data_IF_155386440312
#
_entry.id   IF_155386440312
#
_cell.length_a   1.000
_cell.length_b   1.000
_cell.length_c   1.000
_cell.angle_alpha   90.00
_cell.angle_beta   90.00
_cell.angle_gamma   90.00
#
_symmetry.space_group_name_H-M   'P 1'
#
loop_
_entity.id
_entity.type
_entity.pdbx_description
1 polymer ?
#
# COMPACT_ATOMS: atom_id res chain seq x y z
N UNK A 1 -24.11 25.17 2.92
CA UNK A 1 -22.59 25.30 3.74
C UNK A 1 -22.07 24.67 2.87
N UNK A 2 -21.17 25.31 2.34
CA UNK A 2 -20.38 25.16 1.17
C UNK A 2 -19.40 23.84 0.84
N UNK A 3 -20.03 22.60 0.44
CA UNK A 3 -19.62 22.00 -0.65
C UNK A 3 -19.09 21.68 -1.61
N UNK A 4 -19.00 22.71 -2.22
CA UNK A 4 -18.50 22.70 -4.09
C UNK A 4 -17.03 23.85 -3.50
N UNK A 5 -16.43 22.86 -2.81
CA UNK A 5 -14.77 23.61 -3.51
C UNK A 5 -14.55 22.59 -4.55
N UNK A 6 -15.17 23.04 -5.70
CA UNK A 6 -14.75 22.27 -7.08
C UNK A 6 -13.48 22.04 -7.33
N UNK A 7 -13.04 20.32 -7.49
CA UNK A 7 -11.87 20.59 -7.82
C UNK A 7 -11.11 21.12 -9.34
N UNK A 8 -11.50 22.04 -9.11
CA UNK A 8 -10.92 23.03 -10.20
C UNK A 8 -9.10 23.08 -10.72
N UNK A 9 -8.92 23.54 -11.60
CA UNK A 9 -7.59 24.00 -12.03
C UNK A 9 -6.16 24.67 -11.16
N UNK A 10 -6.89 25.50 -10.20
CA UNK A 10 -6.52 25.63 -8.71
C UNK A 10 -5.62 24.57 -7.75
N UNK A 11 -5.88 23.18 -7.92
CA UNK A 11 -5.72 22.03 -7.30
C UNK A 11 -4.06 21.49 -7.43
N UNK A 12 -4.12 22.31 -8.43
CA UNK A 12 -2.08 21.80 -8.52
C UNK A 12 -1.44 23.08 -7.68
N UNK A 13 -2.10 22.80 -6.72
CA UNK A 13 -1.26 24.32 -5.32
C UNK A 13 -1.05 23.34 -4.18
N UNK A 14 -2.43 21.91 -4.36
CA UNK A 14 -2.37 21.60 -3.03
C UNK A 14 -1.38 20.32 -2.87
N UNK A 15 -0.11 19.94 -3.52
CA UNK A 15 1.00 19.53 -3.52
C UNK A 15 2.15 20.16 -3.88
N UNK A 16 3.23 20.30 -2.99
CA UNK A 16 4.48 20.88 -3.74
C UNK A 16 5.06 20.00 -4.23
N UNK A 17 5.44 19.68 -5.23
CA UNK A 17 6.10 18.45 -6.23
C UNK A 17 7.62 19.31 -6.22
N UNK A 18 8.66 18.26 -6.13
CA UNK A 18 9.77 18.11 -6.23
C UNK A 18 10.22 16.98 -6.56
N UNK A 19 11.23 17.22 -7.55
CA UNK A 19 11.61 16.09 -8.37
C UNK A 19 13.30 15.46 -7.76
N UNK A 20 12.88 14.72 -7.80
CA UNK A 20 14.50 14.08 -6.44
C UNK A 20 15.70 13.41 -7.14
N UNK A 21 14.94 12.72 -8.46
CA UNK A 21 15.89 11.83 -9.41
C UNK A 21 15.33 11.72 -10.51
N UNK A 22 15.99 12.18 -11.79
CA UNK A 22 15.61 11.58 -13.46
C UNK A 22 16.50 10.74 -13.96
N UNK A 23 16.07 9.43 -14.65
CA UNK A 23 16.58 8.75 -15.76
C UNK A 23 16.44 9.24 -17.60
N UNK A 24 17.42 9.06 -17.79
CA UNK A 24 17.88 9.46 -18.91
C UNK A 24 17.81 8.55 -20.06
N UNK A 25 17.18 6.64 -19.19
CA UNK A 25 17.44 5.34 -20.33
C UNK A 25 16.32 5.60 -21.69
N UNK A 26 16.43 4.46 -22.47
CA UNK A 26 15.39 4.30 -23.43
C UNK A 26 14.56 3.15 -22.98
N UNK A 27 14.30 3.03 -21.90
CA UNK A 27 13.33 1.68 -21.40
C UNK A 27 12.22 1.92 -21.24
N UNK A 28 11.42 1.19 -21.65
CA UNK A 28 9.78 1.38 -21.32
C UNK A 28 9.61 1.82 -20.15
N UNK A 29 8.91 2.74 -19.75
CA UNK A 29 8.48 3.87 -18.31
C UNK A 29 7.31 2.96 -17.73
N UNK A 30 7.40 2.70 -16.51
CA UNK A 30 6.28 2.26 -15.75
C UNK A 30 6.40 3.17 -14.19
N UNK A 31 4.76 3.92 -14.34
CA UNK A 31 4.85 5.04 -13.72
C UNK A 31 4.25 4.20 -12.23
N UNK A 32 5.14 4.25 -11.09
CA UNK A 32 4.45 3.58 -9.65
C UNK A 32 4.70 4.51 -8.76
N UNK A 33 2.99 4.69 -8.08
CA UNK A 33 2.64 5.74 -7.07
C UNK A 33 2.34 4.94 -5.67
N UNK A 34 2.77 5.82 -5.08
CA UNK A 34 2.40 5.13 -3.24
C UNK A 34 2.01 6.62 -2.52
N UNK A 35 1.18 6.34 -1.72
CA UNK A 35 0.61 7.34 -0.55
C UNK A 35 0.91 6.32 0.57
N UNK A 36 1.47 7.68 1.38
CA UNK A 36 2.14 7.14 2.66
C UNK A 36 2.48 8.51 3.59
N UNK A 37 2.32 7.86 5.38
CA UNK A 37 2.74 8.77 6.37
C UNK A 37 4.16 8.67 7.07
N UNK A 38 4.55 9.25 8.07
CA UNK A 38 5.90 8.90 8.06
C UNK A 38 6.20 7.73 8.78
N UNK A 39 4.89 6.92 9.45
CA UNK A 39 5.40 5.34 9.87
C UNK A 39 5.52 4.22 8.39
N UNK A 40 5.08 4.41 7.33
CA UNK A 40 4.64 3.78 6.43
C UNK A 40 6.07 4.25 5.29
N UNK A 41 6.85 4.77 5.55
CA UNK A 41 8.11 5.49 4.36
C UNK A 41 8.84 4.59 4.50
N UNK A 42 9.25 3.87 5.77
CA UNK A 42 10.60 2.73 6.02
C UNK A 42 9.44 1.74 4.91
N UNK A 43 8.44 1.08 5.46
CA UNK A 43 7.73 0.04 4.85
C UNK A 43 7.52 0.10 3.04
N UNK A 44 7.45 1.45 2.68
CA UNK A 44 7.40 1.82 1.11
C UNK A 44 8.96 1.93 0.94
N UNK A 45 9.24 1.95 1.43
CA UNK A 45 11.18 2.31 0.57
C UNK A 45 11.50 0.47 0.78
N UNK A 46 11.28 -0.12 1.28
CA UNK A 46 11.31 -2.00 0.90
C UNK A 46 10.74 -2.10 -0.28
N UNK A 47 9.44 -1.86 -0.20
CA UNK A 47 8.66 -1.93 -1.35
C UNK A 47 9.43 -1.75 -2.31
N UNK A 48 9.66 -0.19 -2.62
CA UNK A 48 10.37 0.24 -3.61
C UNK A 48 11.66 -0.62 -4.01
N UNK A 49 12.77 -0.77 -3.12
CA UNK A 49 13.71 -1.66 -3.49
C UNK A 49 13.75 -3.53 -3.83
N UNK A 50 12.27 -3.84 -3.87
CA UNK A 50 11.77 -5.20 -4.38
C UNK A 50 11.68 -4.71 -5.74
N UNK A 51 10.99 -3.63 -5.77
CA UNK A 51 10.49 -3.35 -7.10
C UNK A 51 11.66 -3.04 -8.25
N UNK A 52 12.23 -2.66 -7.58
CA UNK A 52 13.65 -2.14 -8.15
C UNK A 52 14.65 -3.36 -8.52
N UNK A 53 15.26 -4.27 -7.36
CA UNK A 53 15.08 -5.56 -7.97
C UNK A 53 14.78 -6.51 -8.82
N UNK A 54 13.70 -6.70 -9.10
CA UNK A 54 12.94 -7.47 -9.72
C UNK A 54 12.65 -6.68 -10.98
N UNK A 55 12.83 -5.65 -11.29
CA UNK A 55 12.43 -5.04 -12.94
C UNK A 55 13.72 -4.25 -13.40
N UNK A 56 14.55 -4.51 -13.64
CA UNK A 56 16.08 -3.96 -14.03
C UNK A 56 16.72 -3.45 -15.70
N UNK A 57 15.03 -4.69 -16.30
CA UNK A 57 15.02 -3.84 -17.26
C UNK A 57 13.32 -2.83 -18.10
N UNK A 58 13.32 -2.19 -16.96
CA UNK A 58 12.17 -1.28 -17.05
C UNK A 58 12.95 0.07 -16.72
N UNK A 59 12.22 1.17 -16.95
CA UNK A 59 12.64 2.55 -16.52
C UNK A 59 11.32 2.51 -15.63
N UNK A 60 11.70 2.71 -14.35
CA UNK A 60 10.54 3.04 -12.62
C UNK A 60 10.83 4.42 -12.46
N UNK A 61 8.91 4.77 -12.78
CA UNK A 61 8.89 6.34 -12.26
C UNK A 61 8.16 5.86 -10.97
N UNK A 62 9.05 6.45 -9.55
CA UNK A 62 8.03 6.64 -8.45
C UNK A 62 7.39 7.60 -8.23
N UNK A 63 6.29 7.94 -7.81
CA UNK A 63 5.54 9.05 -7.70
C UNK A 63 5.38 9.01 -5.98
N UNK A 64 5.93 9.52 -5.17
CA UNK A 64 5.32 9.58 -4.06
C UNK A 64 4.78 10.58 -3.35
N UNK A 65 3.44 10.43 -2.63
CA UNK A 65 2.25 11.52 -2.24
C UNK A 65 2.75 10.92 -0.75
N UNK A 66 2.71 12.15 -0.06
CA UNK A 66 2.53 12.24 1.35
C UNK A 66 2.25 13.61 2.38
N UNK A 67 1.41 13.74 3.33
CA UNK A 67 0.82 15.17 3.98
C UNK A 67 2.34 15.37 4.83
N UNK A 68 3.18 14.79 5.55
CA UNK A 68 4.05 15.24 6.31
C UNK A 68 5.01 13.96 6.39
N UNK A 69 6.64 14.01 6.49
CA UNK A 69 7.33 13.34 7.05
C UNK A 69 8.88 13.94 7.33
N UNK A 70 9.37 12.57 8.49
CA UNK A 70 10.67 13.65 9.04
C UNK A 70 12.19 13.72 7.85
N UNK A 71 12.38 14.87 8.30
CA UNK A 71 14.27 15.07 7.39
C UNK A 71 14.64 13.90 7.53
N UNK A 72 14.95 13.31 8.45
CA UNK A 72 15.52 11.95 8.43
C UNK A 72 15.25 10.78 7.27
N UNK A 73 13.70 10.81 6.94
CA UNK A 73 12.47 9.92 5.97
C UNK A 73 13.35 10.83 4.31
N UNK A 74 12.93 12.18 4.75
CA UNK A 74 13.10 12.70 3.46
C UNK A 74 14.52 12.11 2.88
N UNK A 75 15.62 12.31 3.91
CA UNK A 75 17.32 12.41 3.25
C UNK A 75 17.24 10.54 2.94
N UNK A 76 16.35 9.68 3.49
CA UNK A 76 16.44 8.42 3.37
C UNK A 76 15.78 7.97 1.72
N UNK A 77 14.55 8.84 1.29
CA UNK A 77 14.28 8.61 -0.03
C UNK A 77 15.00 9.61 -0.84
N UNK A 78 16.27 10.21 -0.77
CA UNK A 78 17.54 10.65 -1.86
C UNK A 78 18.41 10.01 -1.53
N UNK A 79 18.69 8.78 -0.58
CA UNK A 79 19.82 7.37 -0.85
C UNK A 79 19.33 6.74 -1.68
N UNK A 80 17.92 6.56 -2.12
CA UNK A 80 17.73 5.47 -3.21
C UNK A 80 18.28 5.73 -4.95
N UNK A 81 19.01 4.83 -4.64
CA UNK A 81 20.29 5.05 -6.13
C UNK A 81 19.89 3.49 -7.13
N UNK A 82 19.58 4.32 -8.25
CA UNK A 82 19.39 2.76 -9.59
C UNK A 82 19.93 4.15 -10.47
N UNK A 83 20.34 3.59 -11.65
CA UNK A 83 19.95 4.41 -13.12
C UNK A 83 19.07 3.94 -13.52
N UNK A 84 18.07 3.05 -13.47
CA UNK A 84 16.90 3.13 -14.28
C UNK A 84 15.92 3.53 -13.57
N UNK A 85 15.62 4.92 -12.36
CA UNK A 85 14.47 4.95 -11.73
C UNK A 85 14.60 6.44 -12.21
N UNK A 86 13.24 7.28 -11.88
CA UNK A 86 13.12 8.45 -11.67
C UNK A 86 12.46 8.78 -10.11
N UNK A 87 12.58 9.35 -9.02
CA UNK A 87 11.58 9.66 -8.72
C UNK A 87 11.37 11.48 -8.50
N UNK A 88 10.01 11.44 -8.20
CA UNK A 88 9.00 12.49 -8.02
C UNK A 88 8.16 12.42 -6.73
N UNK A 89 8.43 13.57 -5.72
CA UNK A 89 7.85 13.33 -4.50
C UNK A 89 6.67 15.25 -4.41
N UNK A 90 5.25 14.17 -3.82
CA UNK A 90 4.53 15.48 -4.00
C UNK A 90 4.09 15.30 -2.36
N UNK A 91 4.27 16.71 -1.65
CA UNK A 91 3.89 16.93 -0.69
C UNK A 91 2.97 17.44 -0.38
N UNK A 92 2.04 17.55 0.42
CA UNK A 92 0.11 18.42 0.42
C UNK A 92 0.81 19.09 1.70
N UNK A 93 0.38 20.58 0.93
CA UNK A 93 0.30 21.65 1.40
C UNK A 93 -0.77 22.34 2.35
N UNK A 94 -1.87 21.71 2.13
CA UNK A 94 -3.33 22.19 3.02
C UNK A 94 -3.81 20.37 3.86
N UNK A 95 -4.56 20.57 4.87
CA UNK A 95 -4.99 19.45 5.48
C UNK A 95 -5.99 19.19 4.46
N UNK A 96 -5.89 17.51 3.92
CA UNK A 96 -7.04 16.81 3.46
C UNK A 96 -8.86 17.02 4.22
N UNK A 97 -9.89 17.70 3.69
CA UNK A 97 -11.20 17.44 3.61
C UNK A 97 -11.23 16.71 3.95
N UNK A 98 -11.05 15.58 5.27
CA UNK A 98 -12.00 14.24 4.70
C UNK A 98 -12.74 13.96 6.19
N UNK A 99 -14.28 13.68 6.20
CA UNK A 99 -14.79 13.46 7.33
C UNK A 99 -14.07 11.98 8.30
N UNK A 100 -13.84 12.90 9.24
CA UNK A 100 -13.34 11.84 10.63
C UNK A 100 -13.80 10.60 10.70
N UNK A 101 -15.30 10.66 11.51
CA UNK A 101 -16.22 9.49 11.20
C UNK A 101 -16.60 9.09 10.10
N UNK A 102 -15.78 8.88 8.81
CA UNK A 102 -16.01 8.08 7.83
C UNK A 102 -15.11 6.88 8.23
N UNK A 103 -13.99 7.51 8.60
CA UNK A 103 -12.67 6.75 8.57
C UNK A 103 -12.62 5.98 10.15
N UNK A 104 -13.33 4.59 9.78
CA UNK A 104 -13.82 3.46 11.09
C UNK A 104 -12.36 2.77 10.83
N UNK A 105 -12.05 2.25 12.68
CA UNK A 105 -11.42 0.93 12.01
C UNK A 105 -9.25 1.61 12.31
N UNK A 106 -9.53 2.92 12.44
CA UNK A 106 -8.30 3.74 12.80
C UNK A 106 -7.61 3.46 11.13
N UNK A 107 -8.07 3.95 10.20
CA UNK A 107 -7.49 4.28 8.62
C UNK A 107 -7.18 5.55 8.97
N UNK A 108 -5.90 5.67 8.30
CA UNK A 108 -5.46 7.37 8.12
C UNK A 108 -6.13 7.96 7.21
N UNK A 109 -5.75 9.48 7.34
CA UNK A 109 -6.45 9.74 6.36
C UNK A 109 -5.22 9.97 5.32
N UNK A 110 -4.05 9.67 5.29
CA UNK A 110 -2.96 9.39 3.76
C UNK A 110 -3.76 8.14 3.08
N UNK A 111 -4.54 7.39 3.46
CA UNK A 111 -5.43 6.58 2.49
C UNK A 111 -6.31 6.82 1.56
N UNK A 112 -6.97 8.31 1.93
CA UNK A 112 -7.80 8.86 0.56
C UNK A 112 -6.80 9.61 -0.06
N UNK A 113 -5.47 9.72 0.30
CA UNK A 113 -4.43 10.33 -1.07
C UNK A 113 -4.65 9.50 -2.40
N UNK A 114 -4.85 8.15 -1.90
CA UNK A 114 -4.69 7.35 -3.26
C UNK A 114 -6.07 7.87 -4.64
N UNK A 115 -7.01 8.99 -3.95
CA UNK A 115 -7.95 9.36 -4.87
C UNK A 115 -7.50 9.94 -5.84
N UNK A 116 -6.38 11.24 -5.03
CA UNK A 116 -5.86 12.10 -5.83
C UNK A 116 -4.62 12.32 -6.78
N UNK A 117 -4.27 10.79 -6.90
CA UNK A 117 -2.69 10.26 -7.98
C UNK A 117 -3.17 10.35 -9.38
N UNK A 118 -4.34 9.92 -9.88
CA UNK A 118 -4.44 9.83 -11.36
C UNK A 118 -5.21 11.30 -11.34
N UNK A 119 -5.33 12.00 -10.57
CA UNK A 119 -6.24 13.62 -11.03
C UNK A 119 -4.63 14.42 -10.76
N UNK A 120 -3.87 14.16 -9.96
CA UNK A 120 -2.36 14.97 -10.14
C UNK A 120 -1.41 14.84 -11.20
N UNK A 121 -1.41 13.55 -11.73
CA UNK A 121 -1.18 12.68 -12.96
C UNK A 121 -1.93 13.18 -14.19
N UNK A 122 -2.55 14.24 -14.06
CA UNK A 122 -3.71 13.46 -15.44
C UNK A 122 -2.97 14.11 -16.99
N UNK A 123 -1.93 15.08 -16.52
CA UNK A 123 -1.33 15.77 -17.55
C UNK A 123 0.54 15.22 -18.00
N UNK A 124 0.67 14.37 -16.59
CA UNK A 124 2.03 13.59 -17.32
C UNK A 124 1.91 11.98 -17.38
N UNK A 125 1.04 11.26 -17.36
CA UNK A 125 1.53 10.09 -17.61
C UNK A 125 -0.48 9.25 -17.80
N UNK A 126 -0.23 8.51 -18.72
CA UNK A 126 -1.16 7.24 -19.50
C UNK A 126 -1.45 6.56 -17.94
N UNK A 127 -1.02 6.01 -17.75
CA UNK A 127 -1.27 5.03 -16.69
C UNK A 127 -0.11 5.48 -15.42
N UNK A 128 -0.62 4.84 -14.31
CA UNK A 128 -0.17 4.82 -13.26
C UNK A 128 -0.67 3.61 -12.28
N UNK A 129 0.27 2.54 -11.76
CA UNK A 129 0.32 1.65 -10.87
C UNK A 129 0.26 2.00 -9.32
N UNK A 130 -0.82 2.04 -8.75
CA UNK A 130 -0.90 2.58 -7.33
C UNK A 130 -0.41 1.47 -6.47
N UNK A 131 0.30 1.09 -5.51
CA UNK A 131 0.52 0.35 -4.56
C UNK A 131 0.21 0.70 -3.28
N UNK A 132 -0.03 -0.52 -2.31
CA UNK A 132 0.18 -0.02 -1.00
C UNK A 132 1.99 -0.09 -0.39
N UNK A 133 1.96 0.38 0.51
CA UNK A 133 3.91 0.67 1.56
C UNK A 133 3.91 -0.56 1.89
N UNK A 134 2.81 -1.22 1.95
CA UNK A 134 3.24 -3.11 2.88
C UNK A 134 3.00 -4.39 2.01
N UNK A 135 3.41 -4.13 0.90
CA UNK A 135 3.28 -4.63 -0.42
C UNK A 135 5.46 -5.19 -0.78
N UNK A 136 5.33 -6.33 -1.20
CA UNK A 136 6.38 -6.71 -1.70
C UNK A 136 6.55 -7.58 -3.03
N UNK A 137 7.34 -6.61 -3.96
CA UNK A 137 7.47 -7.22 -5.67
C UNK A 137 8.56 -8.29 -5.28
N UNK A 138 7.84 -9.63 -5.87
CA UNK A 138 8.79 -10.71 -5.58
C UNK A 138 9.28 -11.51 -7.69
N UNK A 139 8.61 -10.67 -8.72
CA UNK A 139 8.52 -11.24 -9.69
C UNK A 139 8.65 -9.85 -10.44
N UNK A 140 8.52 -9.45 -12.08
CA UNK A 140 8.60 -8.69 -13.20
C UNK A 140 7.63 -8.21 -13.33
N UNK A 141 7.45 -6.88 -13.41
CA UNK A 141 6.13 -6.26 -13.82
C UNK A 141 6.08 -5.92 -15.14
N UNK A 142 6.69 -6.32 -15.95
CA UNK A 142 7.01 -6.28 -17.31
C UNK A 142 5.53 -6.38 -18.13
N UNK A 143 4.72 -7.32 -17.72
CA UNK A 143 3.34 -7.75 -18.28
C UNK A 143 2.47 -6.30 -18.11
N UNK A 144 2.72 -5.72 -17.46
CA UNK A 144 1.68 -4.48 -17.50
C UNK A 144 2.01 -3.56 -17.94
N UNK A 145 3.42 -3.20 -18.75
CA UNK A 145 3.39 -2.75 -20.19
C UNK A 145 2.04 -3.16 -21.05
N UNK A 146 1.74 -3.98 -21.76
CA UNK A 146 1.34 -4.45 -22.54
C UNK A 146 -0.72 -4.72 -21.93
N UNK A 147 -0.49 -4.74 -21.26
CA UNK A 147 -1.93 -4.90 -20.35
C UNK A 147 -2.88 -3.70 -20.70
N UNK A 148 -3.84 -3.93 -21.93
CA UNK A 148 -4.99 -3.22 -22.26
C UNK A 148 -6.13 -2.40 -21.21
N UNK A 149 -6.18 -1.79 -20.92
CA UNK A 149 -7.00 -0.35 -20.13
C UNK A 149 -8.50 -0.12 -21.12
N UNK A 150 -8.30 -0.54 -22.12
CA UNK A 150 -9.39 -0.15 -23.23
C UNK A 150 -10.62 -0.07 -22.03
N UNK A 151 -11.41 1.19 -22.30
CA UNK A 151 -12.59 1.08 -21.67
C UNK A 151 -13.10 0.62 -20.12
N UNK A 152 -11.75 0.50 -19.53
CA UNK A 152 -11.37 0.00 -18.25
C UNK A 152 -10.82 1.27 -17.53
N UNK A 153 -12.06 2.07 -16.23
CA UNK A 153 -11.06 2.63 -15.31
C UNK A 153 -9.76 2.30 -14.45
N UNK A 154 -9.87 0.83 -14.28
CA UNK A 154 -8.32 0.39 -13.60
C UNK A 154 -7.97 -0.86 -13.81
N UNK A 155 -6.97 -1.74 -14.04
CA UNK A 155 -6.81 -3.47 -13.57
C UNK A 155 -6.92 -3.40 -12.34
N UNK A 156 -8.01 -4.43 -11.36
CA UNK A 156 -7.42 -4.47 -10.32
C UNK A 156 -7.41 -6.41 -10.12
N UNK A 157 -7.14 -6.33 -8.55
CA UNK A 157 -7.26 -8.10 -8.18
C UNK A 157 -8.10 -8.45 -7.45
N UNK A 158 -8.71 -9.30 -7.54
CA UNK A 158 -10.46 -9.82 -6.68
C UNK A 158 -9.49 -10.11 -5.07
N UNK A 159 -10.22 -9.61 -4.23
CA UNK A 159 -10.02 -9.92 -2.64
C UNK A 159 -10.33 -11.40 -2.69
N UNK A 160 -9.42 -11.92 -1.47
CA UNK A 160 -9.84 -13.25 -0.92
C UNK A 160 -11.25 -13.10 -0.57
N UNK A 161 -12.13 -14.54 -0.77
CA UNK A 161 -12.84 -15.41 -0.87
C UNK A 161 -14.31 -14.60 0.23
N UNK A 162 -13.16 -14.59 1.51
CA UNK A 162 -13.62 -14.03 3.06
C UNK A 162 -13.80 -13.05 3.22
N UNK A 163 -13.01 -12.19 2.20
CA UNK A 163 -13.48 -10.52 2.71
C UNK A 163 -14.42 -10.05 0.90
N UNK A 164 -14.32 -11.07 0.25
CA UNK A 164 -15.50 -10.77 -0.86
C UNK A 164 -17.06 -11.37 0.08
N UNK A 165 -16.91 -12.05 0.54
CA UNK A 165 -18.08 -12.45 1.37
C UNK A 165 -18.69 -11.80 2.32
N UNK A 166 -17.78 -10.80 3.17
CA UNK A 166 -18.04 -10.06 4.27
C UNK A 166 -18.09 -8.79 3.12
N UNK A 167 -17.91 -8.34 2.27
CA UNK A 167 -18.37 -6.90 1.43
C UNK A 167 -19.68 -7.75 1.00
N UNK A 168 -20.06 -8.26 0.59
CA UNK A 168 -21.84 -9.14 0.21
C UNK A 168 -22.56 -8.53 0.91
N UNK A 169 -22.16 -9.08 2.21
CA UNK A 169 -23.22 -8.71 3.23
C UNK A 169 -23.28 -7.06 3.90
N UNK A 170 -22.45 -5.85 3.15
CA UNK A 170 -22.52 -4.49 3.38
C UNK A 170 -23.59 -4.03 2.60
N UNK A 171 -24.53 -4.93 1.34
CA UNK A 171 -25.37 -4.20 0.88
C UNK A 171 -25.18 -3.18 -0.15
N UNK A 172 -23.53 -2.77 -0.78
CA UNK A 172 -23.52 -2.19 -1.58
C UNK A 172 -23.85 -1.93 -3.08
N UNK A 173 -24.85 -3.04 -3.30
CA UNK A 173 -24.56 -3.76 -5.02
C UNK A 173 -23.88 -4.21 -6.04
N UNK A 174 -22.43 -4.05 -5.12
CA UNK A 174 -21.35 -4.73 -5.71
C UNK A 174 -21.55 -6.23 -5.84
N UNK A 175 -21.21 -6.72 -7.10
CA UNK A 175 -20.88 -8.45 -7.46
C UNK A 175 -19.83 -8.76 -6.63
N UNK A 176 -20.52 -9.68 -5.90
CA UNK A 176 -19.57 -10.54 -5.02
C UNK A 176 -18.21 -10.87 -5.53
N UNK A 177 -18.07 -11.47 -6.54
CA UNK A 177 -17.00 -11.73 -6.84
C UNK A 177 -15.72 -10.96 -7.72
N UNK A 178 -16.16 -9.78 -8.01
CA UNK A 178 -15.63 -8.47 -8.41
C UNK A 178 -15.25 -7.53 -7.10
N UNK A 179 -15.37 -7.97 -5.94
CA UNK A 179 -14.74 -7.12 -4.98
C UNK A 179 -13.34 -7.54 -4.85
N UNK A 180 -12.44 -5.86 -5.16
CA UNK A 180 -10.99 -5.98 -5.04
C UNK A 180 -10.59 -5.25 -3.68
N UNK A 181 -9.18 -6.06 -3.35
CA UNK A 181 -8.58 -5.20 -2.41
C UNK A 181 -7.62 -3.87 -3.10
N UNK A 182 -8.08 -2.82 -2.81
CA UNK A 182 -7.53 -1.41 -3.37
C UNK A 182 -6.35 -0.97 -2.92
N UNK A 183 -5.21 -2.59 -2.39
CA UNK A 183 -4.13 -1.79 -2.54
C UNK A 183 -3.10 -2.08 -3.90
N UNK A 184 -3.76 -2.24 -4.69
CA UNK A 184 -3.50 -2.69 -5.85
C UNK A 184 -4.04 -2.19 -6.74
N UNK A 185 -3.89 -1.11 -7.76
CA UNK A 185 -4.89 -0.57 -8.60
C UNK A 185 -3.69 -0.04 -10.33
N UNK A 186 -4.20 -0.83 -11.65
CA UNK A 186 -3.05 -0.18 -12.07
C UNK A 186 -4.32 0.78 -13.06
N UNK A 187 -3.89 1.99 -13.04
CA UNK A 187 -4.92 2.43 -13.78
C UNK A 187 -4.66 3.67 -14.91
N UNK A 188 -5.66 3.26 -15.61
CA UNK A 188 -5.81 4.50 -16.59
C UNK A 188 -6.06 5.98 -16.34
N UNK A 189 -5.47 7.11 -16.15
CA UNK A 189 -5.47 8.10 -16.03
C UNK A 189 -6.71 8.87 -16.26
N UNK A 190 -7.03 9.10 -18.01
CA UNK A 190 -7.82 9.43 -18.98
C UNK A 190 -8.97 8.93 -18.79
N UNK A 191 -9.15 7.73 -18.32
CA UNK A 191 -10.67 6.94 -17.95
C UNK A 191 -10.90 7.71 -16.53
N UNK A 192 -10.56 7.18 -15.45
CA UNK A 192 -10.35 7.84 -14.33
C UNK A 192 -10.93 9.60 -14.16
N UNK A 193 -10.28 10.46 -14.95
CA UNK A 193 -10.30 11.35 -14.48
C UNK A 193 -11.57 11.59 -15.77
N UNK A 194 -11.99 11.38 -16.90
CA UNK A 194 -13.50 11.56 -17.43
C UNK A 194 -14.59 10.84 -16.92
N UNK A 195 -14.44 10.29 -15.58
CA UNK A 195 -15.14 9.72 -15.31
C UNK A 195 -15.36 10.22 -13.53
N UNK A 196 -14.75 11.15 -13.06
CA UNK A 196 -14.79 12.43 -12.30
C UNK A 196 -14.66 11.25 -10.84
N UNK A 197 -13.93 10.51 -11.26
CA UNK A 197 -13.28 9.06 -9.80
C UNK A 197 -13.15 10.14 -8.54
N UNK A 198 -11.92 11.32 -8.37
CA UNK A 198 -11.34 11.61 -7.65
C UNK A 198 -12.72 12.49 -6.96
N UNK A 199 -13.45 13.23 -7.10
CA UNK A 199 -14.23 14.06 -6.92
C UNK A 199 -15.49 13.21 -5.94
N UNK A 200 -15.53 12.11 -6.91
CA UNK A 200 -16.94 11.29 -6.69
C UNK A 200 -16.47 10.73 -5.30
N UNK A 201 -15.61 9.80 -5.21
CA UNK A 201 -14.75 9.49 -4.12
C UNK A 201 -14.69 10.57 -2.71
N UNK A 202 -14.17 11.60 -2.57
CA UNK A 202 -14.46 12.67 -1.88
C UNK A 202 -15.94 12.69 -1.80
N UNK A 203 -16.71 12.88 -2.23
CA UNK A 203 -18.01 12.87 -2.30
C UNK A 203 -18.44 12.12 -1.50
N UNK A 204 -17.99 10.86 -1.57
CA UNK A 204 -18.76 9.85 -1.04
C UNK A 204 -18.05 9.81 0.56
N UNK A 205 -16.62 9.85 1.01
CA UNK A 205 -16.10 9.80 2.15
C UNK A 205 -16.63 11.08 3.36
N UNK A 206 -17.22 12.09 2.51
CA UNK A 206 -18.06 13.28 3.17
C UNK A 206 -19.16 13.31 3.56
N UNK A 207 -19.71 12.28 3.02
CA UNK A 207 -21.19 12.07 2.84
C UNK A 207 -21.83 12.00 4.21
N UNK A 208 -21.12 11.45 5.26
CA UNK A 208 -21.14 11.10 6.42
C UNK A 208 -21.92 9.83 6.69
N UNK A 209 -21.90 8.67 5.42
CA UNK A 209 -21.97 7.00 4.98
C UNK A 209 -20.89 6.61 5.63
N UNK A 210 -20.60 5.68 6.82
CA UNK A 210 -20.04 4.67 7.05
C UNK A 210 -19.78 3.92 5.86
N UNK A 211 -18.37 3.69 5.27
CA UNK A 211 -17.94 2.53 5.01
C UNK A 211 -16.99 1.88 5.79
N UNK A 212 -17.32 0.55 5.74
CA UNK A 212 -16.67 -0.09 6.62
C UNK A 212 -15.11 -0.26 6.54
N UNK A 213 -14.99 -0.42 5.14
CA UNK A 213 -12.88 -0.84 4.40
C UNK A 213 -13.06 0.52 4.05
N UNK A 214 -13.55 1.99 4.72
CA UNK A 214 -13.52 2.91 3.77
C UNK A 214 -13.15 3.43 2.61
N UNK A 215 -11.66 3.85 1.94
CA UNK A 215 -11.58 3.96 0.72
C UNK A 215 -11.87 2.45 -0.03
N UNK A 216 -11.71 1.71 0.35
CA UNK A 216 -11.58 0.15 -0.44
C UNK A 216 -13.16 0.10 -0.77
N UNK A 217 -13.74 0.22 0.38
CA UNK A 217 -15.36 -0.09 -0.12
C UNK A 217 -15.90 1.08 -1.64
N UNK A 218 -15.45 2.51 -0.94
CA UNK A 218 -15.71 3.53 -2.16
C UNK A 218 -15.03 3.34 -3.85
N UNK A 219 -13.80 2.81 -3.85
CA UNK A 219 -13.70 2.67 -4.70
C UNK A 219 -13.99 1.33 -5.26
N UNK A 220 -14.63 0.26 -4.83
CA UNK A 220 -15.18 -0.87 -5.33
C UNK A 220 -16.18 -0.80 -5.73
N UNK A 221 -16.93 0.59 -4.96
CA UNK A 221 -18.40 0.80 -5.42
C UNK A 221 -18.26 1.62 -6.89
N UNK A 222 -17.39 3.00 -6.67
CA UNK A 222 -16.93 3.79 -7.96
C UNK A 222 -16.86 2.62 -9.36
N UNK A 223 -15.87 1.93 -9.09
CA UNK A 223 -14.91 1.04 -10.33
C UNK A 223 -15.84 -0.50 -10.98
N UNK A 224 -16.85 -0.46 -9.84
CA UNK A 224 -17.50 -2.11 -10.01
C UNK A 224 -17.39 -2.78 -11.53
N UNK A 225 -18.27 -2.18 -12.52
CA UNK A 225 -18.42 -2.25 -13.75
C UNK A 225 -17.47 -2.23 -14.83
N UNK A 226 -16.39 -0.68 -14.38
CA UNK A 226 -15.06 -0.32 -15.46
C UNK A 226 -14.07 -0.70 -14.88
N UNK A 227 -13.88 -2.17 -13.59
CA UNK A 227 -13.01 -2.29 -13.11
C UNK A 227 -12.36 -3.75 -14.38
N UNK A 228 -11.35 -3.77 -14.40
CA UNK A 228 -10.27 -5.15 -15.24
C UNK A 228 -9.96 -6.33 -14.04
N UNK A 229 -10.96 -7.17 -13.78
CA UNK A 229 -10.07 -8.28 -12.87
C UNK A 229 -8.66 -8.78 -13.66
N UNK A 230 -7.54 -9.12 -13.18
CA UNK A 230 -5.98 -9.57 -13.29
C UNK A 230 -5.62 -10.25 -12.36
N UNK A 231 -4.82 -11.12 -12.86
CA UNK A 231 -4.37 -12.58 -11.88
C UNK A 231 -4.13 -12.10 -10.51
N UNK A 232 -4.84 -13.28 -9.47
CA UNK A 232 -4.05 -12.81 -8.24
C UNK A 232 -2.69 -12.64 -7.71
N UNK A 233 -1.88 -13.31 -8.95
CA UNK A 233 -0.51 -13.21 -8.30
C UNK A 233 -0.20 -11.63 -8.53
N UNK A 234 -0.71 -10.58 -9.03
CA UNK A 234 -0.50 -9.38 -8.47
C UNK A 234 -0.91 -8.59 -7.35
N UNK A 235 -1.42 -9.40 -6.38
CA UNK A 235 -2.07 -8.80 -5.25
C UNK A 235 -2.31 -10.01 -4.17
N UNK A 236 -1.36 -10.89 -3.60
CA UNK A 236 -1.58 -11.60 -3.03
C UNK A 236 -1.35 -11.27 -1.47
N UNK A 237 -2.73 -11.55 -0.94
CA UNK A 237 -2.62 -11.01 0.07
C UNK A 237 -2.55 -11.86 1.12
N UNK A 238 -1.78 -11.96 2.70
CA UNK A 238 -1.57 -13.11 3.03
C UNK A 238 -1.60 -12.10 4.95
N UNK A 239 -1.86 -12.50 5.48
CA UNK A 239 -1.71 -12.52 7.20
C UNK A 239 -0.34 -12.80 7.71
N UNK A 240 0.56 -12.33 8.40
CA UNK A 240 1.38 -13.11 8.97
C UNK A 240 1.18 -13.70 9.94
N UNK A 241 1.52 -15.00 10.76
CA UNK A 241 1.50 -15.73 11.66
C UNK A 241 3.26 -15.58 12.96
N UNK A 242 3.55 -15.10 13.75
CA UNK A 242 4.69 -15.51 14.58
C UNK A 242 5.10 -17.25 14.72
N UNK A 243 4.41 -18.04 14.51
CA UNK A 243 4.62 -19.51 14.46
C UNK A 243 4.96 -20.34 13.24
N UNK A 244 4.55 -19.66 12.04
CA UNK A 244 4.30 -20.79 10.52
C UNK A 244 4.98 -18.91 10.01
N UNK A 245 6.07 -19.94 8.92
CA UNK A 245 6.55 -18.77 7.55
C UNK A 245 5.36 -18.79 6.40
N UNK A 246 4.46 -17.91 6.95
CA UNK A 246 3.43 -17.82 5.71
C UNK A 246 3.67 -17.07 4.70
N UNK A 247 4.84 -16.17 4.81
CA UNK A 247 5.90 -15.66 3.56
C UNK A 247 5.69 -16.28 2.36
N UNK A 248 6.61 -17.64 3.35
CA UNK A 248 7.67 -18.09 2.63
C UNK A 248 6.57 -18.83 1.65
N UNK A 249 5.72 -19.64 2.02
CA UNK A 249 4.77 -20.18 1.29
C UNK A 249 3.79 -19.49 0.35
N UNK A 250 3.56 -18.24 0.53
CA UNK A 250 2.86 -17.38 -0.51
C UNK A 250 3.89 -16.85 -1.53
N UNK A 251 5.11 -16.73 -1.41
CA UNK A 251 5.65 -16.38 -2.56
C UNK A 251 5.82 -16.74 -3.80
N UNK A 252 5.74 -18.18 -3.90
CA UNK A 252 5.30 -19.34 -4.74
C UNK A 252 4.73 -19.10 -5.79
N UNK A 253 4.88 -18.24 -7.31
CA UNK A 253 4.05 -18.25 -8.21
C UNK A 253 3.29 -16.35 -7.87
N UNK A 254 3.89 -15.95 -6.73
CA UNK A 254 3.61 -14.38 -6.60
C UNK A 254 4.40 -13.37 -7.13
N UNK A 255 3.43 -12.66 -8.24
CA UNK A 255 4.45 -11.15 -8.34
C UNK A 255 4.05 -10.27 -7.52
N UNK A 256 3.19 -10.28 -6.61
CA UNK A 256 3.23 -8.87 -5.04
C UNK A 256 2.85 -9.48 -4.27
N UNK A 257 3.29 -9.56 -3.33
CA UNK A 257 2.78 -10.45 -2.11
C UNK A 257 2.43 -8.91 -1.04
N UNK A 258 1.41 -9.01 -0.73
CA UNK A 258 0.30 -7.98 0.25
C UNK A 258 0.44 -8.36 1.34
N UNK A 259 1.16 -7.64 2.43
CA UNK A 259 0.67 -8.00 3.92
C UNK A 259 -0.15 -6.94 4.88
N UNK A 260 -1.53 -7.90 4.48
CA UNK A 260 -2.87 -6.80 5.18
C UNK A 260 -2.34 -7.32 6.64
N UNK A 261 -3.88 -6.86 7.08
CA UNK A 261 -3.93 -6.89 8.67
C UNK A 261 -2.43 -6.17 9.46
N UNK A 262 -2.66 -5.87 11.11
CA UNK A 262 -1.91 -5.70 11.79
C UNK A 262 -0.72 -6.30 12.33
N UNK A 263 -0.78 -7.77 11.39
CA UNK A 263 0.23 -8.20 11.60
C UNK A 263 1.14 -7.96 10.38
N UNK A 264 2.78 -7.08 10.41
CA UNK A 264 2.85 -6.71 10.03
C UNK A 264 4.86 -7.42 9.33
N UNK A 265 5.13 -7.22 8.66
CA UNK A 265 6.74 -8.10 8.46
C UNK A 265 7.86 -7.21 8.95
N UNK A 266 7.73 -5.88 9.45
CA UNK A 266 8.78 -4.88 10.20
C UNK A 266 8.50 -4.85 11.76
N UNK A 267 7.59 -6.13 12.00
CA UNK A 267 7.56 -6.63 13.63
C UNK A 267 8.77 -8.00 13.81
N UNK A 268 9.90 -7.97 14.38
CA UNK A 268 10.57 -9.08 14.60
C UNK A 268 9.83 -10.35 14.57
N UNK A 269 8.65 -10.32 15.48
CA UNK A 269 7.88 -11.47 16.12
C UNK A 269 7.80 -12.27 15.08
N UNK A 270 7.21 -11.66 13.30
CA UNK A 270 7.16 -12.78 12.26
C UNK A 270 8.46 -13.42 11.73
N UNK A 271 10.05 -12.73 11.63
CA UNK A 271 10.85 -13.72 11.13
C UNK A 271 10.38 -13.31 9.68
N UNK A 272 9.78 -12.36 9.26
CA UNK A 272 9.62 -12.57 7.78
C UNK A 272 11.50 -11.96 6.92
N UNK A 273 12.22 -13.15 6.39
CA UNK A 273 13.20 -13.15 5.62
C UNK A 273 13.02 -12.54 4.11
N UNK A 274 11.94 -12.90 3.81
CA UNK A 274 11.47 -11.88 2.74
C UNK A 274 11.48 -10.22 3.06
N UNK A 275 10.82 -9.94 3.56
CA UNK A 275 11.07 -8.38 3.80
C UNK A 275 12.64 -8.22 4.63
N UNK A 276 12.93 -8.90 5.14
CA UNK A 276 13.99 -8.34 6.16
C UNK A 276 15.15 -8.72 4.43
N UNK A 277 14.97 -9.52 3.66
CA UNK A 277 16.18 -9.25 2.18
C UNK A 277 16.08 -8.29 1.53
N UNK A 278 15.09 -7.17 1.31
CA UNK A 278 14.32 -6.41 0.51
C UNK A 278 14.66 -5.02 1.50
N UNK A 279 14.70 -5.35 2.68
CA UNK A 279 15.35 -3.91 3.76
C UNK A 279 16.61 -3.88 4.09
N UNK A 280 17.45 -5.06 3.64
CA UNK A 280 19.05 -5.26 3.77
C UNK A 280 19.44 -4.34 2.70
N UNK A 281 18.36 -4.07 1.48
CA UNK A 281 19.04 -3.44 -0.04
C UNK A 281 18.09 -2.20 0.46
N UNK A 282 17.82 -1.85 1.24
CA UNK A 282 16.81 -0.44 1.36
C UNK A 282 17.90 0.90 1.66
N UNK A 283 17.75 1.46 1.96
CA UNK A 283 18.29 3.18 2.43
C UNK A 283 17.90 2.48 4.11
N UNK A 284 17.06 2.07 4.44
CA UNK A 284 16.33 1.79 5.94
C UNK A 284 17.44 0.42 6.45
N UNK A 285 18.27 -0.16 5.94
CA UNK A 285 18.38 -0.99 6.27
C UNK A 285 19.38 -1.48 7.62
N UNK A 286 19.91 -0.13 8.23
CA UNK A 286 19.66 -0.16 10.19
C UNK A 286 18.82 0.24 10.51
N UNK A 287 17.83 -0.07 9.81
CA UNK A 287 16.49 1.00 11.28
C UNK A 287 15.60 -0.46 11.86
N UNK A 288 15.89 -0.14 13.30
CA UNK A 288 15.43 -1.15 14.59
C UNK A 288 14.24 -1.72 14.23
N UNK A 289 13.76 -3.05 14.13
CA UNK A 289 12.85 -3.23 13.52
C UNK A 289 12.04 -3.60 15.16
N UNK A 290 10.78 -2.97 15.38
CA UNK A 290 9.77 -3.27 16.80
C UNK A 290 9.37 -4.75 16.60
N UNK A 291 10.00 -5.07 18.30
CA UNK A 291 9.05 -6.90 18.85
C UNK A 291 7.83 -7.15 18.31
N UNK A 292 6.75 -6.40 18.66
CA UNK A 292 5.63 -7.03 18.63
C UNK A 292 4.49 -6.00 18.60
N UNK A 293 3.55 -6.05 17.72
CA UNK A 293 2.04 -5.36 18.22
C UNK A 293 1.26 -5.68 19.32
N UNK A 294 1.83 -6.26 20.15
CA UNK A 294 0.72 -6.61 21.41
C UNK A 294 1.01 -7.87 22.10
N UNK A 295 0.70 -8.09 23.01
CA UNK A 295 1.34 -9.07 24.27
C UNK A 295 0.31 -10.89 23.66
N UNK A 296 -0.49 -10.55 22.87
CA UNK A 296 -0.78 -11.65 22.93
C UNK A 296 0.12 -12.80 21.90
N UNK A 297 0.39 -11.98 20.96
CA UNK A 297 1.53 -12.74 19.89
C UNK A 297 2.51 -13.68 20.95
N UNK A 298 3.14 -12.21 21.09
CA UNK A 298 4.09 -12.82 22.44
C UNK A 298 4.12 -14.38 22.59
N UNK A 299 2.87 -14.60 23.15
CA UNK A 299 2.15 -15.55 24.40
C UNK A 299 1.84 -16.88 23.40
N UNK A 300 1.60 -16.33 21.77
CA UNK A 300 1.52 -17.37 21.38
C UNK A 300 2.89 -17.86 20.77
N UNK A 301 3.67 -16.97 20.51
CA UNK A 301 5.20 -17.22 19.97
C UNK A 301 6.06 -18.48 21.08
N UNK A 302 5.75 -17.54 22.70
CA UNK A 302 6.33 -18.56 23.92
C UNK A 302 5.64 -19.97 23.63
N UNK A 303 4.48 -20.41 23.94
CA UNK A 303 3.76 -21.69 23.18
C UNK A 303 4.89 -22.54 22.47
N UNK A 304 4.67 -21.72 21.20
CA UNK A 304 5.52 -22.40 19.91
C UNK A 304 6.71 -22.66 20.88
N UNK A 305 7.49 -22.28 21.43
CA UNK A 305 8.93 -22.71 21.49
C UNK A 305 9.05 -23.49 22.61
N UNK A 306 7.84 -23.64 23.27
CA UNK A 306 7.63 -24.71 24.57
C UNK A 306 7.72 -25.88 23.83
N UNK A 307 6.83 -25.99 23.00
CA UNK A 307 6.11 -27.09 22.28
C UNK A 307 7.54 -27.74 21.65
N UNK A 308 8.31 -27.12 20.87
CA UNK A 308 9.53 -27.28 20.34
C UNK A 308 10.31 -27.58 21.31
N UNK A 309 10.27 -27.44 22.54
CA UNK A 309 11.80 -27.63 23.62
C UNK A 309 12.48 -26.68 23.04
N UNK A 310 11.94 -25.56 23.19
CA UNK A 310 13.54 -24.49 23.06
C UNK A 310 13.12 -23.83 24.27
N UNK A 311 13.44 -23.84 24.87
CA UNK A 311 13.19 -23.72 26.58
C UNK A 311 13.89 -22.18 26.84
N UNK A 312 14.91 -21.77 26.15
CA UNK A 312 15.38 -20.26 26.90
C UNK A 312 14.59 -19.03 25.59
N UNK A 313 14.25 -19.86 24.15
CA UNK A 313 13.22 -19.15 23.91
C UNK A 313 12.05 -18.55 24.33
N UNK A 314 11.59 -19.83 24.90
CA UNK A 314 9.90 -19.98 25.54
C UNK A 314 10.37 -18.69 26.81
N UNK A 315 11.37 -19.08 27.19
CA UNK A 315 11.55 -17.65 28.70
C UNK A 315 11.60 -16.62 28.21
N UNK A 316 12.51 -16.43 27.52
CA UNK A 316 12.47 -15.27 26.77
C UNK A 316 11.25 -14.30 26.00
N UNK A 317 10.71 -15.01 25.65
CA UNK A 317 9.10 -14.17 24.93
C UNK A 317 8.12 -14.42 26.35
N UNK A 318 7.99 -15.04 26.67
CA UNK A 318 6.95 -15.48 28.59
C UNK A 318 7.39 -14.55 28.91
N UNK A 319 8.78 -13.71 29.05
CA UNK A 319 9.27 -12.61 30.03
C UNK A 319 8.61 -11.23 29.27
N UNK A 320 8.86 -11.02 28.15
CA UNK A 320 8.51 -10.21 27.04
C UNK A 320 6.85 -10.50 27.05
N UNK A 321 5.99 -11.38 27.38
CA UNK A 321 4.56 -11.35 27.34
C UNK A 321 4.40 -10.53 29.09
N UNK A 322 4.67 -11.51 29.43
CA UNK A 322 4.88 -10.80 31.03
C UNK A 322 4.49 -8.95 30.67
N UNK A 323 6.03 -9.15 30.78
CA UNK A 323 6.25 -7.51 30.49
C UNK A 323 4.74 -6.62 30.19
N UNK A 324 4.96 -7.00 28.69
CA UNK A 324 3.77 -6.24 27.98
C UNK A 324 2.30 -5.96 28.44
N UNK A 325 2.13 -7.70 28.70
CA UNK A 325 0.45 -7.55 29.57
C UNK A 325 0.61 -6.59 30.90
N UNK A 326 1.67 -6.22 31.44
CA UNK A 326 1.59 -5.50 32.72
C UNK A 326 2.07 -4.12 33.03
N UNK A 327 2.52 -3.83 31.58
CA UNK A 327 2.68 -2.24 31.34
C UNK A 327 2.37 -1.90 30.33
N UNK A 328 1.36 -2.72 28.90
CA UNK A 328 1.14 -1.78 27.99
C UNK A 328 -0.34 -1.54 28.45
N UNK A 329 -0.38 -0.10 29.17
CA UNK A 329 -1.57 0.47 28.82
C UNK A 329 -1.99 1.07 28.12
#
# INVERSE_FOLDING_TARGET
MDTDKNFNHENDSLFKKNIIKTSNNNLKELNIAFCFDDNFVMPTGVAIASIIENNKDSHLHFHLFFESISEKNKFRIFEIQNDNISITTYELQEELSVNPNTLILGIPKSTCLRFMVPFILRHEVDSVLYLDGDMICLDSLHALHDLNLKGHIAAVVADSKEMQQKASSLGYGIDTDKYFNAGFLFINVSEWNSKNVTEMAFSMINSGTIYKYADQDVLNILLNENSKLIDKKYNKTITLSPIDRVDDKASHGTTILHYVTKNKPWFMIFESQIFLHYLSQSPWKDTQLKLTPNASLLRIKAKKFLSDKKFFDWFKYFALYIKYKLFSK
#
